data_IF_463445199595
#
_entry.id   IF_463445199595
#
_cell.length_a   1.000
_cell.length_b   1.000
_cell.length_c   1.000
_cell.angle_alpha   90.00
_cell.angle_beta   90.00
_cell.angle_gamma   90.00
#
_symmetry.space_group_name_H-M   'P 1'
#
loop_
_entity.id
_entity.type
_entity.pdbx_description
1 polymer ?
#
# COMPACT_ATOMS: atom_id res chain seq x y z
N UNK A 1 -16.52 24.13 10.49
CA UNK A 1 -16.67 22.64 10.60
C UNK A 1 -15.51 22.34 9.86
N UNK A 2 -14.24 21.98 10.16
CA UNK A 2 -13.21 22.03 9.67
C UNK A 2 -12.95 20.43 8.78
N UNK A 3 -12.42 20.60 7.46
CA UNK A 3 -12.81 19.32 6.34
C UNK A 3 -10.87 18.49 7.52
N UNK A 4 -11.28 16.93 7.36
CA UNK A 4 -10.00 16.36 8.08
C UNK A 4 -9.38 15.85 6.14
N UNK A 5 -7.94 16.12 6.13
CA UNK A 5 -7.54 15.30 5.27
C UNK A 5 -7.02 13.85 4.68
N UNK A 6 -7.15 13.49 4.10
CA UNK A 6 -7.59 11.95 3.54
C UNK A 6 -6.42 11.61 2.93
N UNK A 7 -5.93 10.76 2.57
CA UNK A 7 -5.25 9.46 1.52
C UNK A 7 -6.36 9.27 0.21
N UNK A 8 -5.87 9.93 -0.45
CA UNK A 8 -7.16 9.29 -2.04
C UNK A 8 -6.64 8.29 -2.89
N UNK A 9 -4.96 8.12 -3.05
CA UNK A 9 -4.85 6.55 -3.50
C UNK A 9 -3.31 6.55 -3.44
N UNK A 10 -3.06 5.25 -3.75
CA UNK A 10 -1.68 5.01 -3.94
C UNK A 10 -1.47 4.01 -4.98
N UNK A 11 -0.34 4.82 -5.57
CA UNK A 11 -0.12 4.58 -7.44
C UNK A 11 1.32 3.85 -7.06
N UNK A 12 1.38 2.54 -7.46
CA UNK A 12 2.19 1.51 -7.53
C UNK A 12 2.83 1.58 -9.25
N UNK A 13 4.18 2.12 -9.45
CA UNK A 13 4.63 2.24 -10.66
C UNK A 13 5.65 0.89 -10.85
N UNK A 14 5.54 -0.11 -11.68
CA UNK A 14 7.11 -1.07 -12.02
C UNK A 14 7.50 -1.52 -10.50
N UNK A 15 6.35 -2.10 -9.80
CA UNK A 15 6.36 -3.15 -8.75
C UNK A 15 6.09 -4.68 -8.92
N UNK A 16 6.39 -5.36 -7.84
CA UNK A 16 6.63 -6.74 -8.57
C UNK A 16 5.35 -6.88 -8.56
N UNK A 17 4.55 -7.52 -10.24
CA UNK A 17 3.36 -7.58 -10.12
C UNK A 17 2.06 -6.45 -10.39
N UNK A 18 2.86 -5.59 -10.34
CA UNK A 18 2.36 -4.08 -10.64
C UNK A 18 3.24 -3.40 -11.75
N UNK A 19 3.04 -3.04 -13.27
CA UNK A 19 3.59 -2.66 -13.70
C UNK A 19 3.27 -1.28 -13.46
N UNK A 20 1.97 -0.68 -13.71
CA UNK A 20 1.30 0.65 -13.28
C UNK A 20 0.07 0.63 -12.84
N UNK A 21 -0.49 0.34 -11.60
CA UNK A 21 -1.56 0.20 -10.78
C UNK A 21 -2.31 1.26 -9.69
N UNK A 22 -3.27 1.81 -9.53
CA UNK A 22 -3.05 3.04 -8.36
C UNK A 22 -4.49 2.09 -7.71
N UNK A 23 -4.56 2.44 -6.96
CA UNK A 23 -5.83 2.06 -5.76
C UNK A 23 -6.32 3.00 -5.25
N UNK A 24 -7.33 3.22 -5.41
CA UNK A 24 -8.36 4.11 -4.52
C UNK A 24 -8.26 3.68 -3.31
N UNK A 25 -8.56 4.75 -2.34
CA UNK A 25 -8.64 4.90 -0.94
C UNK A 25 -10.26 5.22 -0.33
N UNK A 26 -11.08 4.35 0.26
CA UNK A 26 -12.31 4.72 0.32
C UNK A 26 -11.78 5.80 1.97
N UNK A 27 -12.93 6.76 2.37
CA UNK A 27 -13.01 7.71 3.38
C UNK A 27 -13.03 7.02 4.97
N UNK A 28 -13.50 5.92 5.00
CA UNK A 28 -13.70 5.06 5.99
C UNK A 28 -12.71 3.84 5.74
N UNK A 29 -12.63 2.92 4.67
CA UNK A 29 -12.17 1.43 4.73
C UNK A 29 -12.33 0.78 4.03
N UNK A 30 -10.61 0.47 3.25
CA UNK A 30 -9.97 -0.47 2.15
C UNK A 30 -9.74 -1.30 2.57
N UNK A 31 -10.14 -2.09 1.81
CA UNK A 31 -9.80 -4.24 1.99
C UNK A 31 -9.26 -4.28 0.74
N UNK A 32 -8.26 -4.64 1.37
CA UNK A 32 -7.73 -6.21 0.10
C UNK A 32 -7.55 -7.15 -0.26
N UNK A 33 -8.36 -7.90 -1.33
CA UNK A 33 -8.71 -9.47 -1.46
C UNK A 33 -8.24 -9.96 -2.28
N UNK A 34 -8.26 -11.36 -2.16
CA UNK A 34 -7.61 -11.83 -2.80
C UNK A 34 -7.19 -13.46 -3.08
N UNK A 35 -6.36 -13.94 -3.14
CA UNK A 35 -5.51 -15.28 -2.90
C UNK A 35 -4.32 -14.86 -1.96
N UNK A 36 -3.51 -16.11 -1.84
CA UNK A 36 -2.12 -16.29 -0.97
C UNK A 36 -1.40 -15.76 -2.53
N UNK A 37 -0.31 -14.86 -2.51
CA UNK A 37 0.42 -14.30 -3.42
C UNK A 37 0.18 -13.28 -4.22
N UNK A 38 -1.09 -12.76 -4.47
CA UNK A 38 -1.73 -11.66 -4.86
C UNK A 38 -1.47 -10.36 -4.82
N UNK A 39 -0.39 -10.34 -4.10
CA UNK A 39 0.23 -9.12 -3.81
C UNK A 39 -0.51 -8.11 -3.05
N UNK A 40 -1.56 -8.45 -2.35
CA UNK A 40 -2.20 -7.58 -0.55
C UNK A 40 -0.76 -7.00 -0.36
N UNK A 41 -0.11 -7.79 0.66
CA UNK A 41 1.15 -7.22 1.54
C UNK A 41 1.98 -6.58 0.78
N UNK A 42 2.60 -6.76 -0.51
CA UNK A 42 3.00 -6.12 -1.28
C UNK A 42 2.62 -4.52 -1.53
N UNK A 43 1.32 -4.32 -1.80
CA UNK A 43 0.57 -2.78 -2.10
C UNK A 43 0.63 -2.62 -0.34
N UNK A 44 0.71 -2.92 0.45
CA UNK A 44 0.81 -2.71 2.16
C UNK A 44 2.08 -1.99 1.86
N UNK A 45 3.13 -2.70 1.89
CA UNK A 45 4.79 -2.60 1.95
C UNK A 45 4.89 -1.39 1.17
N UNK A 46 4.36 -0.89 -0.15
CA UNK A 46 5.11 0.13 -0.97
C UNK A 46 4.09 1.18 -0.05
N UNK A 47 2.94 1.33 0.49
CA UNK A 47 2.20 2.49 1.28
C UNK A 47 3.43 2.71 1.93
N UNK A 48 3.69 1.62 3.14
CA UNK A 48 4.87 2.29 4.24
C UNK A 48 6.07 2.31 3.71
N UNK A 49 6.23 1.94 2.20
CA UNK A 49 7.57 2.80 2.48
C UNK A 49 7.39 4.25 1.65
N UNK A 50 6.37 4.53 1.29
CA UNK A 50 6.42 6.04 0.38
C UNK A 50 6.67 6.70 1.76
N UNK A 51 5.60 6.01 2.76
CA UNK A 51 5.35 7.11 4.16
C UNK A 51 6.59 7.46 4.46
N UNK A 52 7.31 5.98 4.69
CA UNK A 52 8.64 5.91 5.61
C UNK A 52 9.89 5.79 4.98
N UNK A 53 10.52 6.25 3.68
CA UNK A 53 11.31 6.44 2.86
C UNK A 53 12.79 5.71 3.34
N UNK A 54 13.04 4.69 4.58
CA UNK A 54 14.07 4.68 5.71
C UNK A 54 14.15 3.02 5.47
N UNK A 55 15.78 3.06 4.43
CA UNK A 55 15.95 1.67 5.04
C UNK A 55 16.32 0.84 6.32
N UNK A 56 16.66 1.55 6.62
CA UNK A 56 16.85 1.39 8.32
C UNK A 56 16.15 0.90 8.90
N UNK A 57 14.88 1.70 8.91
CA UNK A 57 13.68 0.85 9.70
C UNK A 57 12.45 -0.07 9.07
N UNK A 58 12.77 -0.08 7.34
CA UNK A 58 11.76 -0.78 6.59
C UNK A 58 12.21 -2.59 6.40
N UNK A 59 11.38 -3.16 7.49
CA UNK A 59 11.65 -4.68 7.71
C UNK A 59 10.53 -4.80 7.52
N UNK A 60 9.97 -6.01 6.25
CA UNK A 60 8.94 -6.63 6.40
C UNK A 60 9.30 -7.93 6.26
N UNK A 61 8.90 -8.83 7.64
CA UNK A 61 9.45 -10.22 8.26
C UNK A 61 7.78 -11.22 7.47
N UNK A 62 8.66 -11.92 7.08
CA UNK A 62 7.20 -12.88 6.12
C UNK A 62 7.22 -13.89 7.07
N UNK A 63 5.89 -13.45 8.48
CA UNK A 63 5.44 -14.91 9.44
C UNK A 63 4.64 -15.90 8.58
N UNK A 64 5.37 -16.73 8.09
CA UNK A 64 5.42 -18.55 7.95
C UNK A 64 4.14 -19.05 8.77
#
# INVERSE_FOLDING_TARGET
MIERGKFRSLTLVNWNGFFARTFDLDELVTTLSGGNGAGKSTTMAAFVTALIPDLTLLHFRNTT
#
